data_IF_909823920997
#
_entry.id   IF_909823920997
#
_cell.length_a   1.000
_cell.length_b   1.000
_cell.length_c   1.000
_cell.angle_alpha   90.00
_cell.angle_beta   90.00
_cell.angle_gamma   90.00
#
_symmetry.space_group_name_H-M   'P 1'
#
loop_
_entity.id
_entity.type
_entity.pdbx_description
1 polymer ?
#
# COMPACT_ATOMS: atom_id res chain seq x y z
N UNK A 1 10.15 -26.52 15.35
CA UNK A 1 8.91 -25.39 14.75
C UNK A 1 9.13 -24.16 13.93
N UNK A 2 8.77 -23.80 12.89
CA UNK A 2 9.20 -22.89 12.00
C UNK A 2 8.90 -21.64 12.79
N UNK A 3 9.23 -20.35 12.44
CA UNK A 3 8.97 -18.90 12.83
C UNK A 3 8.10 -18.16 11.59
N UNK A 4 6.99 -17.58 12.30
CA UNK A 4 6.32 -17.23 11.19
C UNK A 4 7.13 -15.80 10.84
N UNK A 5 7.13 -15.47 9.28
CA UNK A 5 7.89 -14.61 9.22
C UNK A 5 6.75 -12.95 9.38
N UNK A 6 7.60 -12.25 9.95
CA UNK A 6 7.60 -10.68 10.07
C UNK A 6 7.07 -9.76 9.28
N UNK A 7 7.53 -10.58 7.76
CA UNK A 7 7.21 -9.13 6.72
C UNK A 7 7.61 -10.26 5.20
N UNK A 8 7.28 -9.67 4.23
CA UNK A 8 8.03 -10.29 2.75
C UNK A 8 8.52 -8.94 2.31
N UNK A 9 9.38 -9.00 1.22
CA UNK A 9 9.67 -8.02 0.31
C UNK A 9 8.22 -7.23 -0.60
N UNK A 10 8.01 -5.94 -0.67
CA UNK A 10 7.42 -5.25 -1.37
C UNK A 10 7.43 -3.58 -1.42
N UNK A 11 8.03 -3.78 -3.06
CA UNK A 11 8.65 -2.26 -3.51
C UNK A 11 7.19 -1.04 -3.71
N UNK A 12 7.76 -0.11 -2.79
CA UNK A 12 6.77 1.09 -3.63
C UNK A 12 7.47 2.16 -4.23
N UNK A 13 6.79 2.51 -5.12
CA UNK A 13 7.84 3.42 -6.16
C UNK A 13 7.05 4.93 -5.99
N UNK A 14 7.56 6.25 -6.05
CA UNK A 14 6.65 7.25 -6.58
C UNK A 14 7.55 8.20 -7.55
N UNK A 15 7.01 8.47 -8.51
CA UNK A 15 7.54 9.28 -9.90
C UNK A 15 6.56 10.61 -9.41
N UNK A 16 7.72 11.91 -9.68
CA UNK A 16 7.36 13.24 -10.14
C UNK A 16 7.12 13.19 -11.63
N UNK A 17 5.81 13.66 -12.13
CA UNK A 17 5.82 13.80 -13.68
C UNK A 17 5.35 15.20 -13.42
N UNK A 18 6.13 16.40 -13.78
CA UNK A 18 6.07 17.65 -13.72
C UNK A 18 5.44 17.92 -12.23
N UNK A 19 3.78 18.30 -12.43
CA UNK A 19 3.12 18.42 -11.47
C UNK A 19 2.09 17.65 -10.75
N UNK A 20 2.43 16.20 -11.34
CA UNK A 20 1.64 15.51 -11.11
C UNK A 20 2.61 14.00 -10.53
N UNK A 21 1.98 13.62 -9.68
CA UNK A 21 2.44 12.59 -9.18
C UNK A 21 2.27 11.07 -8.79
N UNK A 22 2.98 9.99 -9.37
CA UNK A 22 2.83 8.51 -9.30
C UNK A 22 2.91 7.34 -8.32
N UNK A 23 2.02 7.56 -7.22
CA UNK A 23 2.47 6.04 -6.41
C UNK A 23 2.06 4.46 -6.74
N UNK A 24 3.38 4.05 -6.69
CA UNK A 24 2.71 2.61 -7.17
C UNK A 24 2.91 1.72 -5.67
N UNK A 25 2.00 0.80 -6.29
CA UNK A 25 1.85 -0.18 -4.98
C UNK A 25 1.74 -1.47 -5.28
N UNK A 26 2.73 -2.52 -4.29
CA UNK A 26 2.20 -3.79 -4.66
C UNK A 26 1.20 -4.54 -4.27
N UNK A 27 0.52 -5.68 -4.96
CA UNK A 27 -0.34 -6.29 -4.72
C UNK A 27 -1.63 -6.02 -5.17
N UNK A 28 -2.51 -6.33 -4.51
CA UNK A 28 -4.22 -5.94 -4.35
C UNK A 28 -4.88 -5.20 -3.20
N UNK A 29 -4.16 -3.83 -3.48
CA UNK A 29 -4.43 -2.91 -2.03
C UNK A 29 -5.90 -2.73 -2.21
N UNK A 30 -6.34 -2.81 -0.84
CA UNK A 30 -7.79 -1.82 -0.67
C UNK A 30 -7.87 -0.52 -1.03
N UNK A 31 -8.53 0.25 -1.35
CA UNK A 31 -8.85 1.51 -1.75
C UNK A 31 -9.02 2.67 -0.84
N UNK A 32 -9.01 2.38 0.29
CA UNK A 32 -9.32 3.26 1.48
C UNK A 32 -7.60 3.37 1.86
N UNK A 33 -6.88 2.27 1.44
CA UNK A 33 -4.83 2.18 2.08
C UNK A 33 -4.56 3.52 0.91
N UNK A 34 -5.17 3.23 -0.58
CA UNK A 34 -4.57 3.96 -1.95
C UNK A 34 -5.35 4.91 -1.76
N UNK A 35 -6.20 5.78 -1.00
CA UNK A 35 -6.80 7.06 -0.41
C UNK A 35 -5.64 7.34 0.48
N UNK A 36 -5.13 6.85 1.43
CA UNK A 36 -4.51 7.14 2.24
C UNK A 36 -2.86 7.23 1.47
N UNK A 37 -2.50 6.47 1.21
CA UNK A 37 -1.30 6.76 -0.07
C UNK A 37 -1.50 8.39 -0.44
N UNK A 38 -2.32 8.04 -1.20
CA UNK A 38 -2.52 9.21 -2.19
C UNK A 38 -2.50 10.81 -1.13
N UNK A 39 -3.25 10.88 0.52
CA UNK A 39 -3.17 12.14 0.92
C UNK A 39 -2.02 12.59 1.14
N UNK A 40 -1.11 11.23 1.73
CA UNK A 40 0.08 11.18 2.20
C UNK A 40 1.19 11.95 1.52
N UNK A 41 0.97 11.40 0.54
CA UNK A 41 1.79 12.27 -0.89
C UNK A 41 1.75 13.63 -1.02
N UNK A 42 -0.19 13.62 -1.14
CA UNK A 42 0.13 15.17 -1.62
C UNK A 42 0.59 16.18 -0.60
N UNK A 43 0.32 16.01 0.94
CA UNK A 43 0.83 16.32 1.95
C UNK A 43 2.35 16.77 1.86
N UNK A 44 2.93 15.71 1.58
CA UNK A 44 4.49 15.67 1.54
C UNK A 44 5.26 16.33 0.54
N UNK A 45 4.36 16.39 -0.63
CA UNK A 45 4.68 17.12 -2.16
C UNK A 45 3.99 19.05 -2.21
N UNK A 46 3.13 18.89 -1.24
CA UNK A 46 2.58 20.42 -1.64
C UNK A 46 1.82 20.30 -2.47
N UNK A 47 0.99 19.71 -2.65
CA UNK A 47 0.39 19.54 -3.81
C UNK A 47 -1.25 19.15 -3.60
N UNK A 48 -2.03 19.25 -4.73
CA UNK A 48 -3.47 18.46 -4.73
C UNK A 48 -3.41 17.61 -4.57
N UNK A 49 -4.57 16.74 -3.74
CA UNK A 49 -4.85 15.33 -3.93
C UNK A 49 -5.12 14.85 -5.71
N UNK A 50 -5.46 15.73 -6.20
CA UNK A 50 -6.13 15.78 -7.51
C UNK A 50 -4.73 15.17 -8.23
N UNK A 51 -3.94 16.00 -7.98
CA UNK A 51 -2.61 15.43 -8.96
C UNK A 51 -1.97 14.39 -8.37
N UNK A 52 -2.79 13.65 -7.73
CA UNK A 52 -1.70 12.26 -7.34
C UNK A 52 -2.69 10.95 -7.63
N UNK A 53 -1.86 10.41 -8.24
CA UNK A 53 -2.24 8.91 -9.39
C UNK A 53 -2.09 8.02 -8.15
N UNK A 54 -2.67 6.98 -7.44
CA UNK A 54 -2.27 5.71 -6.95
C UNK A 54 -2.46 4.49 -8.03
N UNK A 55 -1.75 3.39 -7.85
CA UNK A 55 -2.06 2.75 -8.96
C UNK A 55 -1.38 1.23 -8.57
N UNK A 56 -2.27 0.14 -8.50
CA UNK A 56 -1.60 -1.33 -7.69
C UNK A 56 -0.83 -1.95 -8.86
N UNK A 57 -0.80 -3.16 -8.26
CA UNK A 57 0.25 -4.76 -8.92
C UNK A 57 1.13 -4.01 -9.61
N UNK A 58 2.12 -3.05 -9.13
CA UNK A 58 3.11 -2.79 -9.70
C UNK A 58 4.15 -3.41 -8.69
N UNK A 59 5.37 -3.84 -9.26
CA UNK A 59 6.83 -3.67 -9.10
C UNK A 59 6.64 -5.40 -7.52
N UNK A 60 5.45 -6.11 -7.75
CA UNK A 60 5.49 -6.80 -6.64
C UNK A 60 3.77 -7.35 -6.82
N UNK A 61 3.65 -8.64 -6.13
CA UNK A 61 2.44 -9.31 -6.09
C UNK A 61 2.47 -9.90 -4.62
N UNK A 62 2.06 -9.10 -3.66
CA UNK A 62 2.14 -9.22 -2.45
C UNK A 62 0.85 -10.23 -1.42
N UNK A 63 -0.20 -10.11 -2.43
CA UNK A 63 -1.53 -10.64 -2.55
C UNK A 63 -2.78 -9.72 -2.27
N UNK A 64 -3.61 -10.09 -1.36
CA UNK A 64 -4.38 -8.57 -0.98
C UNK A 64 -3.70 -7.85 0.27
N UNK A 65 -3.99 -6.20 0.27
CA UNK A 65 -3.61 -6.19 0.82
C UNK A 65 -5.02 -5.13 2.23
N UNK A 66 -5.38 -5.67 3.10
CA UNK A 66 -7.11 -5.35 3.59
C UNK A 66 -7.04 -4.46 4.54
N UNK A 67 -7.87 -2.94 4.82
CA UNK A 67 -8.09 -2.75 5.63
C UNK A 67 -8.39 -3.49 7.10
N UNK A 68 -7.97 -2.66 8.51
CA UNK A 68 -8.40 -3.55 9.28
C UNK A 68 -9.90 -4.30 9.64
N UNK A 69 -11.13 -2.76 9.38
CA UNK A 69 -12.15 -3.26 9.55
C UNK A 69 -12.31 -4.25 7.75
N UNK A 70 -12.13 -4.32 7.10
CA UNK A 70 -12.14 -5.66 6.34
C UNK A 70 -11.64 -7.12 6.48
N UNK A 71 -10.30 -7.08 7.59
CA UNK A 71 -10.26 -8.24 8.40
C UNK A 71 -11.42 -8.46 8.92
N UNK A 72 -11.55 -7.58 10.17
CA UNK A 72 -12.81 -7.76 11.25
C UNK A 72 -14.29 -8.41 10.10
N UNK A 73 -14.49 -7.58 9.15
CA UNK A 73 -15.46 -8.29 8.37
C UNK A 73 -15.63 -9.99 7.43
N UNK A 74 -13.85 -10.18 7.63
CA UNK A 74 -14.22 -11.20 6.41
C UNK A 74 -14.67 -10.69 5.10
N UNK A 75 -14.89 -12.08 4.23
CA UNK A 75 -14.56 -12.51 3.03
C UNK A 75 -13.84 -13.04 2.13
N UNK A 76 -13.65 -12.90 0.65
CA UNK A 76 -12.74 -13.59 -0.01
C UNK A 76 -11.35 -12.99 -0.18
N UNK A 77 -11.56 -11.84 -0.06
CA UNK A 77 -10.28 -10.64 -0.27
C UNK A 77 -9.55 -10.77 1.21
N UNK A 78 -9.77 -10.63 2.24
CA UNK A 78 -8.92 -10.93 3.67
C UNK A 78 -8.65 -12.05 3.49
N UNK A 79 -9.23 -13.30 2.97
CA UNK A 79 -9.10 -14.90 3.68
C UNK A 79 -8.19 -15.88 2.48
N UNK A 80 -7.89 -14.98 1.56
CA UNK A 80 -7.02 -15.03 0.15
C UNK A 80 -5.65 -15.72 0.37
N UNK A 81 -4.87 -15.09 1.57
CA UNK A 81 -3.83 -15.70 2.15
C UNK A 81 -3.42 -16.98 2.56
N UNK A 82 -5.13 -17.61 2.82
CA UNK A 82 -4.83 -19.06 2.98
C UNK A 82 -4.31 -19.86 1.47
N UNK A 83 -5.27 -19.69 0.28
CA UNK A 83 -4.73 -20.44 -0.79
C UNK A 83 -3.36 -19.64 -1.45
N UNK A 84 -2.81 -18.62 -0.99
CA UNK A 84 -1.50 -18.16 -1.43
C UNK A 84 -0.57 -18.58 -0.65
N UNK A 85 -0.76 -19.36 0.31
CA UNK A 85 0.28 -20.00 1.13
C UNK A 85 1.00 -19.28 2.07
N UNK A 86 0.51 -17.67 2.41
CA UNK A 86 0.71 -16.52 4.09
C UNK A 86 -0.07 -17.23 4.02
N UNK A 87 0.65 -17.15 6.21
CA UNK A 87 0.34 -17.80 7.08
C UNK A 87 -1.16 -16.70 7.55
N UNK A 88 -0.92 -15.61 7.26
CA UNK A 88 -2.10 -14.66 7.90
C UNK A 88 -2.23 -13.58 6.55
N UNK A 89 -3.39 -12.94 7.63
CA UNK A 89 -3.45 -11.00 6.27
C UNK A 89 -2.46 -10.51 6.90
N UNK A 90 -1.94 -9.49 6.19
CA UNK A 90 -1.32 -8.17 6.67
C UNK A 90 -2.06 -8.27 7.96
N UNK A 91 -1.24 -7.14 9.00
CA UNK A 91 -1.58 -6.59 9.87
C UNK A 91 -2.36 -5.24 9.54
N UNK A 92 -3.33 -4.67 10.59
CA UNK A 92 -3.52 -3.50 10.30
C UNK A 92 -2.95 -1.94 9.75
N UNK A 93 -1.76 -1.88 10.20
CA UNK A 93 -0.67 -1.44 10.11
C UNK A 93 0.14 -1.39 9.28
N UNK A 94 -0.30 -2.12 7.83
CA UNK A 94 0.06 -2.10 6.54
C UNK A 94 -0.55 -0.27 5.83
N UNK A 95 -1.58 0.04 6.66
CA UNK A 95 -2.12 0.96 5.75
C UNK A 95 -1.05 2.38 6.19
N UNK A 96 -0.39 2.18 7.69
CA UNK A 96 0.50 3.55 7.91
C UNK A 96 1.80 2.95 7.30
N UNK A 97 2.29 2.09 6.80
CA UNK A 97 3.34 1.79 6.25
C UNK A 97 3.25 2.07 4.99
N UNK A 98 2.49 1.99 4.50
CA UNK A 98 2.25 1.98 2.81
C UNK A 98 2.26 3.26 2.58
N UNK A 99 1.50 4.21 3.63
CA UNK A 99 1.04 6.05 3.43
C UNK A 99 2.92 6.65 4.03
N UNK A 100 3.41 5.71 4.68
CA UNK A 100 4.27 6.83 5.34
C UNK A 100 5.69 6.56 4.59
N UNK A 101 6.07 5.33 4.22
CA UNK A 101 6.74 4.90 2.93
C UNK A 101 6.79 5.72 1.65
N UNK A 102 5.18 6.17 1.14
CA UNK A 102 5.18 6.61 -0.31
C UNK A 102 5.27 8.13 0.47
N UNK A 103 5.00 9.01 1.01
CA UNK A 103 5.55 10.13 2.16
C UNK A 103 6.67 10.46 2.08
N UNK A 104 7.66 9.72 2.02
CA UNK A 104 8.95 9.65 2.94
C UNK A 104 9.86 9.53 1.10
N UNK A 105 9.01 8.77 0.25
CA UNK A 105 9.76 8.69 -0.98
C UNK A 105 9.23 10.31 -1.98
N UNK A 106 8.14 10.96 -1.53
CA UNK A 106 7.56 12.02 -2.32
C UNK A 106 8.74 12.88 -1.78
N UNK A 107 9.05 12.83 -0.72
CA UNK A 107 9.75 13.80 -0.10
C UNK A 107 11.46 14.00 -0.76
N UNK A 108 11.72 13.08 -0.70
CA UNK A 108 13.07 13.16 -1.69
C UNK A 108 13.07 13.70 -3.01
N UNK A 109 12.13 13.81 -3.29
CA UNK A 109 11.47 14.73 -5.05
C UNK A 109 11.01 16.40 -5.13
N UNK A 110 10.81 16.70 -3.80
CA UNK A 110 10.94 18.29 -3.77
C UNK A 110 12.24 18.72 -3.51
#
# INVERSE_FOLDING_TARGET
>A
AGTLPEGRPAEIQVFRLGAFWLATLPGEVFVEIGWAVRDAVAAAAGTSPANVVVTAYCNGSVGYVPTASAIELGGMEPNTHRGGGAPGCYVPEAREIFANTAAELARELV
#
